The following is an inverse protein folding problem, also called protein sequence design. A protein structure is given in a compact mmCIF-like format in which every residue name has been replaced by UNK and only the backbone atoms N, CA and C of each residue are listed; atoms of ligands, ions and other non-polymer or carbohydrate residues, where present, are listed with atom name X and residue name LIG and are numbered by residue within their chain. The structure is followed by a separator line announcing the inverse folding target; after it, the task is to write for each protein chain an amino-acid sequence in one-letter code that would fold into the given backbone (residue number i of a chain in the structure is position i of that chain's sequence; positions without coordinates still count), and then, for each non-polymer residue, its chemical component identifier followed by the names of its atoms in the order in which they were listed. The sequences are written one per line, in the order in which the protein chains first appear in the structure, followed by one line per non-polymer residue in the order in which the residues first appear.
data_IF_116228980989
#
_entry.id   IF_116228980989
#
_cell.length_a   1.000
_cell.length_b   1.000
_cell.length_c   1.000
_cell.angle_alpha   90.00
_cell.angle_beta   90.00
_cell.angle_gamma   90.00
#
_symmetry.space_group_name_H-M   'P 1'
#
loop_
_entity.id
_entity.type
_entity.pdbx_description
1 polymer ?
#
# COMPACT_ATOMS: atom_id res chain seq x y z
N UNK A 1 19.59 8.39 6.01
CA UNK A 1 18.10 8.14 6.34
C UNK A 1 17.67 7.27 4.93
N UNK A 2 17.08 6.53 5.52
CA UNK A 2 16.79 4.80 4.93
C UNK A 2 14.62 5.09 4.88
N UNK A 3 14.30 5.20 3.43
CA UNK A 3 13.03 4.87 2.45
C UNK A 3 12.90 3.71 2.36
N UNK A 4 11.69 3.15 3.12
CA UNK A 4 11.15 1.57 2.77
C UNK A 4 9.90 1.91 2.56
N UNK A 5 9.56 1.01 0.89
CA UNK A 5 7.90 1.23 0.35
C UNK A 5 7.82 -0.04 0.70
N UNK A 6 6.73 -0.45 1.00
CA UNK A 6 5.97 -2.05 0.99
C UNK A 6 4.85 -2.22 0.12
N UNK A 7 5.06 -2.96 -0.60
CA UNK A 7 3.77 -3.23 -1.87
C UNK A 7 2.70 -3.70 -0.51
N UNK A 8 1.46 -3.04 -1.27
CA UNK A 8 -0.25 -3.48 -0.29
C UNK A 8 -0.14 -5.02 -0.13
N UNK A 9 -0.07 -5.73 -0.99
CA UNK A 9 0.56 -7.77 -1.02
C UNK A 9 1.35 -7.75 -0.10
N UNK A 10 2.47 -7.33 -0.07
CA UNK A 10 4.06 -7.40 0.48
C UNK A 10 3.12 -7.12 2.17
N UNK A 11 2.70 -6.52 2.47
CA UNK A 11 2.17 -5.90 3.67
C UNK A 11 0.99 -6.69 4.59
N UNK A 12 0.16 -7.16 3.74
CA UNK A 12 -1.32 -8.10 3.65
C UNK A 12 -0.19 -9.35 4.21
N UNK A 13 0.65 -10.12 3.30
CA UNK A 13 0.78 -11.29 3.78
C UNK A 13 2.02 -11.28 4.78
N UNK A 14 2.24 -10.30 5.36
CA UNK A 14 3.36 -10.24 6.34
C UNK A 14 3.93 -8.99 7.17
N UNK A 15 2.54 -8.57 7.83
CA UNK A 15 2.89 -7.22 8.61
C UNK A 15 4.06 -7.10 9.78
N UNK A 16 3.81 -8.24 10.07
CA UNK A 16 4.24 -7.93 11.58
C UNK A 16 5.85 -8.70 11.46
N UNK A 17 6.37 -9.05 10.80
CA UNK A 17 7.62 -9.44 10.50
C UNK A 17 8.48 -7.88 9.85
N UNK A 18 7.48 -7.46 8.37
CA UNK A 18 7.74 -6.26 7.72
C UNK A 18 7.90 -4.84 9.61
N UNK A 19 7.01 -5.10 10.19
CA UNK A 19 7.09 -4.39 11.76
C UNK A 19 8.01 -4.24 12.20
N UNK A 20 8.31 -5.76 13.01
CA UNK A 20 9.38 -5.93 13.80
C UNK A 20 10.64 -5.67 13.02
N UNK A 21 11.10 -5.81 12.17
CA UNK A 21 12.18 -5.03 11.13
C UNK A 21 12.52 -4.10 10.87
N UNK A 22 11.31 -3.17 11.03
CA UNK A 22 11.38 -1.89 10.97
C UNK A 22 11.55 -1.31 12.14
N UNK A 23 10.66 -1.79 13.39
CA UNK A 23 11.00 -1.63 14.86
C UNK A 23 12.77 -2.15 15.14
N UNK A 24 13.20 -2.95 14.72
CA UNK A 24 14.35 -3.06 15.08
C UNK A 24 15.73 -2.38 14.60
N UNK A 25 15.46 -1.68 13.71
CA UNK A 25 16.25 -0.84 12.87
C UNK A 25 16.52 0.51 13.42
N UNK A 26 14.82 0.80 13.96
CA UNK A 26 14.50 2.04 14.42
C UNK A 26 15.29 1.99 15.73
N UNK A 27 15.44 0.86 16.89
CA UNK A 27 16.15 1.00 17.71
C UNK A 27 17.69 1.03 17.93
N UNK A 28 18.02 0.80 16.30
CA UNK A 28 19.51 0.80 16.03
C UNK A 28 19.76 2.35 15.86
N UNK A 29 18.99 2.90 15.70
CA UNK A 29 19.53 4.53 15.64
C UNK A 29 18.95 5.07 14.30
N UNK A 30 18.34 4.22 13.51
CA UNK A 30 18.08 4.15 11.74
C UNK A 30 17.48 5.63 12.11
N UNK A 31 17.54 6.47 11.03
CA UNK A 31 16.38 7.38 10.47
C UNK A 31 15.62 6.97 9.78
N UNK A 32 14.32 6.36 9.64
CA UNK A 32 13.92 5.54 8.63
C UNK A 32 12.61 6.40 8.52
N UNK A 33 11.87 6.32 6.82
CA UNK A 33 10.69 6.61 6.43
C UNK A 33 9.93 5.46 6.08
N UNK A 34 8.74 5.42 6.59
CA UNK A 34 7.87 4.02 6.18
C UNK A 34 6.95 4.57 5.27
N UNK A 35 6.62 4.27 4.02
CA UNK A 35 5.52 4.04 3.20
C UNK A 35 4.69 3.04 2.53
N UNK A 36 3.70 3.18 2.47
CA UNK A 36 2.89 1.16 1.90
C UNK A 36 1.91 1.93 0.93
N UNK A 37 1.51 0.62 0.39
CA UNK A 37 0.44 0.81 -0.22
C UNK A 37 -1.10 -0.28 0.13
N UNK A 38 -1.75 -0.18 -0.32
CA UNK A 38 -3.05 -1.03 -0.34
C UNK A 38 -4.22 -1.19 -1.08
N UNK A 39 -3.84 -1.17 -2.13
CA UNK A 39 -4.82 -1.06 -3.92
C UNK A 39 -5.78 -2.55 -3.75
N UNK A 40 -5.43 -3.46 -2.71
CA UNK A 40 -5.66 -4.86 -3.24
C UNK A 40 -6.92 -4.72 -1.91
N UNK A 41 -6.77 -4.61 -1.02
CA UNK A 41 -7.15 -4.11 0.12
C UNK A 41 -8.48 -3.20 0.21
N UNK A 42 -8.36 -2.05 -0.94
CA UNK A 42 -9.35 -0.82 -1.18
C UNK A 42 -10.03 -1.74 -1.68
N UNK A 43 -9.84 -2.38 -3.14
CA UNK A 43 -10.36 -3.22 -3.60
C UNK A 43 -11.65 -4.08 -3.32
N UNK A 44 -11.02 -4.93 -2.19
CA UNK A 44 -12.26 -5.99 -1.60
C UNK A 44 -13.15 -4.84 -0.98
N UNK A 45 -12.40 -3.71 -0.01
CA UNK A 45 -13.11 -3.44 1.08
C UNK A 45 -14.66 -2.41 -0.07
N UNK A 46 -14.20 -2.02 -0.96
CA UNK A 46 -15.44 -1.39 -2.03
C UNK A 46 -16.29 -2.25 -1.99
N UNK A 47 -15.90 -3.69 -3.06
CA UNK A 47 -17.06 -4.19 -3.04
C UNK A 47 -17.99 -4.82 -1.84
N UNK A 48 -17.23 -5.43 -0.62
CA UNK A 48 -18.11 -5.24 0.43
C UNK A 48 -18.65 -4.17 0.51
N UNK A 49 -18.30 -2.85 0.43
CA UNK A 49 -19.30 -2.07 0.10
C UNK A 49 -20.60 -1.68 -0.80
N UNK A 50 -20.53 -2.66 -1.75
CA UNK A 50 -21.31 -2.83 -3.03
C UNK A 50 -20.57 -1.93 -4.11
N UNK A 51 -19.77 -1.43 -3.90
CA UNK A 51 -18.78 -0.75 -4.99
C UNK A 51 -18.29 -1.87 -5.83
N UNK A 52 -18.02 -1.07 -7.04
CA UNK A 52 -17.03 -2.08 -7.67
C UNK A 52 -15.98 -1.22 -8.46
N UNK A 53 -14.42 -1.64 -7.99
CA UNK A 53 -13.42 -0.89 -8.20
C UNK A 53 -13.15 -0.09 -9.50
N UNK A 54 -12.79 0.54 -10.04
CA UNK A 54 -13.17 1.60 -11.60
C UNK A 54 -11.42 1.61 -11.36
N UNK A 55 -10.90 1.11 -12.93
CA UNK A 55 -9.12 1.62 -13.24
C UNK A 55 -9.67 2.28 -15.20
N UNK A 56 -8.87 3.34 -15.29
CA UNK A 56 -8.77 3.92 -16.32
C UNK A 56 -7.20 4.22 -16.72
N UNK A 57 -6.97 3.81 -18.14
CA UNK A 57 -5.84 4.03 -18.60
C UNK A 57 -5.76 5.30 -19.33
N UNK A 58 -4.26 5.60 -18.93
CA UNK A 58 -3.95 7.20 -19.82
C UNK A 58 -3.58 6.60 -20.94
N UNK A 59 -3.82 7.78 -22.24
CA UNK A 59 -3.49 7.61 -23.39
C UNK A 59 -1.56 7.11 -23.67
N UNK A 60 -1.18 7.38 -22.72
CA UNK A 60 0.29 6.81 -22.56
C UNK A 60 0.32 5.40 -21.82
N UNK A 61 -0.76 4.77 -21.86
CA UNK A 61 -0.84 3.43 -21.57
C UNK A 61 -1.43 3.15 -19.92
N UNK A 62 -0.44 4.01 -18.99
CA UNK A 62 -0.45 3.88 -17.69
C UNK A 62 -2.05 3.74 -17.09
N UNK A 63 -2.31 2.57 -16.56
CA UNK A 63 -3.28 2.10 -15.76
C UNK A 63 -3.47 2.10 -13.85
N UNK A 64 -4.26 3.55 -13.89
CA UNK A 64 -4.47 3.93 -12.12
C UNK A 64 -5.99 3.62 -11.73
N UNK A 65 -6.31 3.56 -10.57
CA UNK A 65 -7.55 3.66 -9.98
C UNK A 65 -8.30 4.70 -10.23
N UNK A 66 -9.11 5.06 -10.87
CA UNK A 66 -10.23 6.38 -10.50
C UNK A 66 -10.95 6.29 -9.23
N UNK A 67 -10.62 7.66 -8.66
CA UNK A 67 -10.71 8.17 -6.97
C UNK A 67 -11.84 8.92 -6.98
N UNK A 68 -13.33 8.61 -7.36
CA UNK A 68 -13.87 9.40 -6.93
C UNK A 68 -14.70 9.87 -5.34
N UNK A 69 -15.30 10.86 -5.34
CA UNK A 69 -15.71 10.89 -4.12
C UNK A 69 -16.75 10.19 -3.14
N UNK A 70 -17.51 9.06 -3.82
CA UNK A 70 -18.05 8.69 -3.43
C UNK A 70 -17.37 7.59 -2.42
#
# INVERSE_FOLDING_TARGET
MIVVKAGGRALEANLDKILESLAKHFKLGRKLIFVHGGGDTVSRYERLMGLEPRFITSPSGIRSRYTDEK
#
